data_IF_309236477362
#
_entry.id   IF_309236477362
#
_cell.length_a   1.000
_cell.length_b   1.000
_cell.length_c   1.000
_cell.angle_alpha   90.00
_cell.angle_beta   90.00
_cell.angle_gamma   90.00
#
_symmetry.space_group_name_H-M   'P 1'
#
loop_
_entity.id
_entity.type
_entity.pdbx_description
1 polymer ?
#
# COMPACT_ATOMS: atom_id res chain seq x y z
N UNK A 1 9.13 -0.93 -8.38
CA UNK A 1 7.71 0.26 -8.06
C UNK A 1 7.12 0.91 -9.20
N UNK A 2 6.00 1.13 -9.29
CA UNK A 2 5.37 2.33 -10.06
C UNK A 2 5.29 3.70 -9.60
N UNK A 3 5.51 4.63 -10.10
CA UNK A 3 5.56 6.03 -9.68
C UNK A 3 4.81 6.54 -9.05
N UNK A 4 4.30 7.49 -8.09
CA UNK A 4 3.37 7.99 -7.46
C UNK A 4 3.18 9.44 -8.12
N UNK A 5 1.86 9.69 -8.19
CA UNK A 5 1.25 10.93 -9.14
C UNK A 5 1.59 12.52 -8.20
N UNK A 6 1.88 13.64 -8.75
CA UNK A 6 1.81 14.29 -7.67
C UNK A 6 1.27 15.49 -8.40
N UNK A 7 0.30 16.31 -7.44
CA UNK A 7 -0.55 17.22 -7.76
C UNK A 7 -0.16 18.28 -6.97
N UNK A 8 -0.04 19.66 -7.99
CA UNK A 8 0.50 21.06 -7.51
C UNK A 8 -0.14 21.98 -7.97
N UNK A 9 -0.76 23.63 -7.76
CA UNK A 9 -1.24 24.42 -8.23
C UNK A 9 -2.34 23.72 -9.23
N UNK A 10 -3.07 23.36 -8.85
CA UNK A 10 -3.75 22.64 -10.16
C UNK A 10 -3.12 21.32 -11.60
N UNK A 11 -2.02 21.15 -11.34
CA UNK A 11 -1.79 20.16 -12.46
C UNK A 11 -1.40 19.08 -11.78
N UNK A 12 -1.62 18.06 -12.78
CA UNK A 12 -1.30 16.75 -11.99
C UNK A 12 -0.14 16.45 -13.14
N UNK A 13 1.34 16.06 -12.41
CA UNK A 13 2.01 15.55 -12.57
C UNK A 13 2.04 13.78 -12.99
N UNK A 14 2.96 12.88 -14.06
CA UNK A 14 2.78 11.90 -14.33
C UNK A 14 3.86 11.57 -14.92
N UNK A 15 4.66 10.40 -14.31
CA UNK A 15 5.93 9.97 -14.39
C UNK A 15 5.17 8.85 -15.55
N UNK A 16 5.76 8.54 -16.57
CA UNK A 16 5.63 6.88 -17.30
C UNK A 16 7.03 6.44 -17.76
N UNK A 17 6.84 4.80 -17.75
CA UNK A 17 7.89 4.19 -17.81
C UNK A 17 8.44 4.68 -19.11
N UNK A 18 7.62 4.98 -20.00
CA UNK A 18 8.38 5.89 -21.12
C UNK A 18 9.22 6.67 -21.71
N UNK A 19 9.70 7.57 -20.49
CA UNK A 19 10.92 8.24 -20.39
C UNK A 19 9.91 9.31 -20.21
N UNK A 20 8.68 9.84 -19.92
CA UNK A 20 7.97 10.76 -20.29
C UNK A 20 7.51 11.80 -19.03
N UNK A 21 7.27 12.68 -18.80
CA UNK A 21 6.09 13.12 -18.23
C UNK A 21 5.44 13.94 -18.34
N UNK A 22 4.28 13.13 -18.41
CA UNK A 22 2.94 14.37 -18.59
C UNK A 22 2.33 15.18 -17.57
N UNK A 23 1.92 16.52 -18.03
CA UNK A 23 1.15 17.17 -17.01
C UNK A 23 0.22 17.43 -17.64
N UNK A 24 -0.95 17.20 -16.46
CA UNK A 24 -2.79 17.54 -17.47
C UNK A 24 -3.43 18.82 -16.05
N UNK A 25 -4.52 19.01 -16.48
CA UNK A 25 -5.15 19.56 -15.76
C UNK A 25 -5.67 19.02 -14.60
N UNK A 26 -5.85 19.07 -13.50
CA UNK A 26 -5.82 17.43 -12.18
C UNK A 26 -7.10 17.74 -12.36
N UNK A 27 -8.41 18.96 -12.99
CA UNK A 27 -9.87 18.92 -13.08
C UNK A 27 -10.17 18.05 -13.91
N UNK A 28 -9.94 17.77 -14.95
CA UNK A 28 -10.84 17.57 -16.22
C UNK A 28 -9.73 16.73 -17.00
N UNK A 29 -8.42 16.73 -16.82
CA UNK A 29 -7.58 15.28 -17.59
C UNK A 29 -6.80 15.66 -18.15
N UNK A 30 -7.63 17.38 -19.11
CA UNK A 30 -6.92 17.53 -20.61
C UNK A 30 -4.92 17.45 -20.05
N UNK A 31 -4.52 16.73 -21.33
CA UNK A 31 -2.79 17.51 -21.22
C UNK A 31 -2.45 18.57 -21.63
N UNK A 32 -1.93 19.26 -20.87
CA UNK A 32 -1.44 20.45 -20.52
C UNK A 32 0.13 20.39 -21.85
N UNK A 33 1.18 19.50 -21.33
CA UNK A 33 2.01 19.38 -21.68
C UNK A 33 3.16 17.87 -21.80
N UNK A 34 4.07 17.74 -22.01
CA UNK A 34 4.92 16.78 -22.14
C UNK A 34 6.30 16.84 -21.99
N UNK A 35 6.45 16.51 -21.32
CA UNK A 35 8.52 16.74 -20.95
C UNK A 35 9.34 15.42 -21.18
N UNK A 36 10.03 15.26 -21.92
CA UNK A 36 11.11 14.23 -21.92
C UNK A 36 12.03 14.20 -20.96
N UNK A 37 11.72 12.83 -20.43
CA UNK A 37 13.06 12.45 -18.97
C UNK A 37 13.88 11.97 -20.42
N UNK A 38 13.84 10.77 -20.72
CA UNK A 38 14.86 10.27 -21.92
C UNK A 38 14.51 8.66 -21.76
N UNK A 39 14.51 8.36 -20.21
CA UNK A 39 14.86 6.98 -19.91
C UNK A 39 13.44 6.78 -18.68
N UNK A 40 13.35 5.04 -17.99
CA UNK A 40 12.17 4.96 -17.27
C UNK A 40 12.37 5.82 -15.79
N UNK A 41 11.31 6.50 -15.66
CA UNK A 41 11.30 6.61 -14.32
C UNK A 41 10.55 6.31 -13.41
N UNK A 42 10.91 5.53 -12.26
CA UNK A 42 10.42 4.72 -10.64
C UNK A 42 10.16 5.10 -9.94
N UNK A 43 11.14 5.90 -9.07
CA UNK A 43 10.95 6.74 -8.40
C UNK A 43 9.54 7.56 -8.38
N UNK A 44 9.40 8.15 -7.28
CA UNK A 44 7.72 9.05 -7.42
C UNK A 44 8.40 10.74 -6.93
N UNK A 45 8.23 11.54 -8.31
CA UNK A 45 8.50 12.65 -8.08
C UNK A 45 8.14 13.43 -6.66
N UNK A 46 8.92 14.32 -6.27
CA UNK A 46 9.10 15.03 -5.06
C UNK A 46 8.63 16.59 -5.56
N UNK A 47 7.58 17.48 -4.88
CA UNK A 47 7.86 18.97 -4.73
C UNK A 47 8.78 19.92 -3.35
N UNK A 48 10.00 20.25 -3.80
CA UNK A 48 10.47 21.01 -2.32
C UNK A 48 11.14 22.30 -3.49
N UNK A 49 10.92 23.55 -2.24
CA UNK A 49 11.57 24.62 -2.84
C UNK A 49 10.98 25.39 -3.96
N UNK A 50 9.80 25.20 -4.16
CA UNK A 50 9.12 25.70 -6.03
C UNK A 50 9.75 25.01 -7.02
N UNK A 51 10.13 23.90 -6.51
CA UNK A 51 10.49 23.19 -7.46
C UNK A 51 10.34 21.67 -7.84
N UNK A 52 10.30 20.65 -8.66
CA UNK A 52 9.62 19.58 -8.96
C UNK A 52 10.87 18.94 -9.34
N UNK A 53 11.28 17.90 -8.35
CA UNK A 53 12.54 16.34 -8.16
C UNK A 53 11.93 15.13 -9.02
N UNK A 54 12.72 14.81 -10.38
CA UNK A 54 12.39 13.34 -10.86
C UNK A 54 13.34 12.71 -10.74
N UNK A 55 13.32 11.24 -10.84
CA UNK A 55 14.68 10.78 -11.05
C UNK A 55 14.53 9.60 -12.33
N UNK A 56 15.24 8.86 -12.32
CA UNK A 56 15.10 8.27 -13.59
C UNK A 56 16.10 6.65 -13.00
N UNK A 57 15.76 5.99 -13.82
CA UNK A 57 16.82 4.47 -13.32
C UNK A 57 18.22 4.39 -13.46
N UNK A 58 18.61 4.97 -14.05
CA UNK A 58 19.42 5.09 -14.77
C UNK A 58 21.05 6.06 -14.03
N UNK A 59 20.06 6.64 -12.73
CA UNK A 59 21.25 7.62 -12.36
C UNK A 59 20.69 9.44 -12.20
N UNK A 60 19.86 9.26 -13.25
CA UNK A 60 19.39 10.63 -13.85
C UNK A 60 18.63 11.40 -12.59
N UNK A 61 18.85 12.59 -12.22
CA UNK A 61 18.19 13.46 -11.31
C UNK A 61 17.84 14.71 -12.16
N UNK A 62 16.68 15.12 -12.70
CA UNK A 62 16.23 15.91 -13.26
C UNK A 62 15.91 17.01 -11.82
N UNK A 63 15.76 18.29 -11.96
CA UNK A 63 15.34 19.49 -10.97
C UNK A 63 14.70 20.57 -11.87
N UNK A 64 13.49 20.60 -12.21
CA UNK A 64 12.55 21.31 -12.89
C UNK A 64 11.57 22.27 -12.59
N UNK A 65 11.34 22.98 -12.85
CA UNK A 65 10.54 24.44 -12.34
C UNK A 65 9.44 24.44 -13.92
N UNK A 66 8.52 23.54 -13.30
CA UNK A 66 7.01 23.82 -14.25
C UNK A 66 6.19 24.46 -14.00
N UNK A 67 5.22 25.03 -14.88
CA UNK A 67 4.12 25.31 -15.06
C UNK A 67 3.10 25.17 -15.89
N UNK A 68 1.91 26.03 -16.03
CA UNK A 68 0.88 25.42 -17.12
C UNK A 68 1.18 25.17 -18.22
N UNK A 69 1.88 26.00 -18.97
CA UNK A 69 2.42 26.26 -20.03
C UNK A 69 3.91 25.20 -20.64
N UNK A 70 4.68 25.41 -19.67
CA UNK A 70 5.74 24.45 -20.21
C UNK A 70 6.31 24.12 -18.99
N UNK A 71 7.41 23.08 -19.20
CA UNK A 71 8.08 22.84 -18.31
C UNK A 71 9.47 23.38 -18.51
N UNK A 72 10.67 23.89 -17.63
CA UNK A 72 11.47 24.41 -17.46
C UNK A 72 13.07 23.20 -16.67
N UNK A 73 13.90 22.96 -17.73
CA UNK A 73 15.20 22.43 -16.69
C UNK A 73 16.32 22.89 -16.06
N UNK A 74 15.96 23.15 -14.68
CA UNK A 74 17.18 23.91 -13.89
C UNK A 74 17.89 23.05 -13.43
N UNK A 75 18.36 22.01 -13.76
CA UNK A 75 19.56 21.09 -13.26
C UNK A 75 19.06 19.86 -13.57
N UNK A 76 20.81 18.95 -14.26
CA UNK A 76 20.24 17.61 -14.58
C UNK A 76 21.33 16.96 -14.09
N UNK A 77 21.76 16.15 -13.77
CA UNK A 77 23.15 15.15 -13.58
C UNK A 77 22.65 13.81 -13.86
N UNK A 78 23.82 13.21 -13.97
CA UNK A 78 23.73 11.27 -14.28
C UNK A 78 24.79 11.15 -12.64
N UNK A 79 24.52 9.99 -12.13
CA UNK A 79 24.92 9.55 -11.70
C UNK A 79 26.01 8.12 -12.10
N UNK A 80 27.01 8.41 -11.71
CA UNK A 80 28.01 7.24 -12.30
C UNK A 80 28.24 6.26 -10.60
N UNK A 81 28.23 4.92 -11.12
CA UNK A 81 28.53 3.98 -9.97
C UNK A 81 29.70 4.57 -9.51
N UNK A 82 30.15 4.46 -7.87
CA UNK A 82 31.27 4.81 -6.88
C UNK A 82 32.18 3.44 -6.81
N UNK A 83 31.62 1.83 -7.12
CA UNK A 83 32.67 0.92 -7.00
C UNK A 83 32.74 0.08 -8.31
N UNK A 84 31.29 0.44 -8.79
CA UNK A 84 31.31 -1.02 -10.15
C UNK A 84 31.79 -0.22 -11.12
N UNK A 85 31.38 -0.70 -12.45
CA UNK A 85 31.15 -0.37 -13.71
C UNK A 85 29.93 0.32 -14.17
N UNK A 86 29.11 1.18 -14.90
CA UNK A 86 28.13 1.87 -14.85
C UNK A 86 27.13 2.67 -13.98
N UNK A 87 26.19 2.55 -14.19
CA UNK A 87 25.29 3.98 -13.39
C UNK A 87 24.99 3.47 -11.90
N UNK A 88 24.81 4.92 -10.93
CA UNK A 88 24.24 4.28 -9.62
C UNK A 88 22.81 4.74 -9.64
N UNK A 89 22.28 3.58 -10.06
CA UNK A 89 20.95 3.64 -9.81
C UNK A 89 19.66 3.96 -9.17
N UNK A 90 18.71 4.51 -9.48
CA UNK A 90 17.77 5.70 -8.58
C UNK A 90 16.34 4.53 -8.77
N UNK A 91 16.10 4.09 -7.61
CA UNK A 91 14.56 3.11 -7.70
C UNK A 91 14.02 3.97 -6.65
N UNK A 92 14.22 4.39 -5.37
CA UNK A 92 13.62 5.13 -4.56
C UNK A 92 13.00 6.29 -4.68
N UNK A 93 11.89 6.53 -3.55
CA UNK A 93 11.10 8.16 -3.70
C UNK A 93 11.83 8.99 -2.79
N UNK A 94 12.20 10.06 -3.14
CA UNK A 94 13.34 10.97 -2.71
C UNK A 94 12.47 11.15 -1.18
N UNK A 95 13.28 11.46 0.19
CA UNK A 95 12.28 12.25 1.45
C UNK A 95 12.85 13.58 1.14
N UNK A 96 11.96 14.46 1.78
CA UNK A 96 12.35 15.75 2.58
C UNK A 96 12.14 15.60 3.72
N UNK A 97 12.77 16.50 4.41
CA UNK A 97 13.30 16.72 5.83
C UNK A 97 13.91 17.34 6.43
N UNK A 98 13.79 18.10 7.25
CA UNK A 98 14.56 19.59 7.89
C UNK A 98 15.25 20.47 6.66
N UNK A 99 14.43 20.87 5.55
CA UNK A 99 14.91 21.94 4.46
C UNK A 99 15.67 21.10 4.05
N UNK A 100 15.82 19.80 3.72
CA UNK A 100 16.64 19.10 2.67
C UNK A 100 16.21 18.22 2.16
N UNK A 101 16.45 17.32 0.19
CA UNK A 101 15.99 16.32 0.28
C UNK A 101 16.81 15.06 -0.23
N UNK A 102 16.66 14.04 0.26
CA UNK A 102 17.19 13.02 0.27
C UNK A 102 17.29 12.27 -0.93
N UNK A 103 18.43 11.53 -1.56
CA UNK A 103 17.90 10.45 -2.64
C UNK A 103 18.78 9.12 -2.22
N UNK A 104 18.07 8.26 -2.14
CA UNK A 104 18.45 6.94 -1.88
C UNK A 104 18.95 6.06 -3.36
N UNK A 105 20.15 6.22 -3.56
CA UNK A 105 20.64 5.25 -4.99
C UNK A 105 21.43 4.11 -4.53
N UNK A 106 21.28 3.21 -5.69
CA UNK A 106 22.48 1.97 -5.54
C UNK A 106 23.49 1.84 -4.50
N UNK A 107 24.18 3.32 -4.75
CA UNK A 107 25.61 2.98 -4.18
C UNK A 107 25.29 4.10 -3.02
N UNK A 108 24.55 5.21 -2.41
CA UNK A 108 25.06 6.29 -1.85
C UNK A 108 23.64 6.77 -1.07
N UNK A 109 24.00 7.45 -0.52
CA UNK A 109 22.68 8.24 0.14
C UNK A 109 23.33 10.02 -0.08
N UNK A 110 22.24 10.67 -0.99
CA UNK A 110 23.07 11.58 -1.31
C UNK A 110 21.87 12.85 -0.59
N UNK A 111 22.28 13.95 0.09
CA UNK A 111 21.57 14.84 0.69
C UNK A 111 21.58 15.99 -0.10
N UNK A 112 20.50 17.12 -0.69
CA UNK A 112 21.19 18.36 -0.94
C UNK A 112 20.17 19.26 -0.21
N UNK A 113 20.49 20.39 0.27
CA UNK A 113 20.04 21.78 1.01
C UNK A 113 21.01 21.99 1.59
N UNK A 114 21.25 23.46 2.24
CA UNK A 114 21.42 24.51 2.91
C UNK A 114 22.52 23.61 4.44
N UNK A 115 24.10 23.48 3.88
CA UNK A 115 24.54 22.98 4.72
C UNK A 115 25.02 23.69 6.46
N UNK A 116 24.06 25.18 6.50
CA UNK A 116 24.27 25.70 8.11
C UNK A 116 22.79 25.46 7.88
N UNK A 117 21.46 24.99 7.21
CA UNK A 117 20.29 25.08 8.18
C UNK A 117 20.51 23.99 9.10
N UNK A 118 19.90 24.56 10.10
CA UNK A 118 19.59 23.98 11.52
C UNK A 118 18.08 23.26 11.34
N UNK A 119 17.76 21.97 11.18
CA UNK A 119 17.03 21.20 11.87
C UNK A 119 15.70 22.02 12.45
N UNK A 120 14.70 21.61 12.77
CA UNK A 120 13.57 22.30 13.61
C UNK A 120 12.21 21.36 12.99
N UNK A 121 11.73 20.76 13.97
CA UNK A 121 10.19 20.05 14.06
C UNK A 121 9.70 20.65 14.77
N UNK A 122 8.10 20.84 14.33
CA UNK A 122 6.99 21.45 15.21
C UNK A 122 7.26 20.46 15.98
N UNK A 123 6.14 20.44 17.43
CA UNK A 123 6.86 19.54 18.71
C UNK A 123 5.64 18.54 18.27
N UNK A 124 5.64 17.53 18.36
CA UNK A 124 4.49 16.25 18.06
C UNK A 124 3.58 16.39 19.16
N UNK A 125 1.92 17.02 18.42
CA UNK A 125 0.71 16.75 18.88
C UNK A 125 0.80 15.30 20.21
N UNK A 126 0.67 15.78 21.29
CA UNK A 126 0.28 14.79 22.39
C UNK A 126 -1.05 13.91 21.31
N UNK A 127 -0.96 12.47 21.67
CA UNK A 127 -1.59 11.82 21.37
C UNK A 127 -3.40 11.93 22.21
N UNK A 128 -4.08 11.61 20.87
CA UNK A 128 -5.22 12.00 21.82
C UNK A 128 -5.68 10.67 22.91
N UNK A 129 -6.33 11.32 23.95
CA UNK A 129 -6.51 9.88 24.77
C UNK A 129 -7.13 9.56 24.69
N UNK A 130 -6.68 7.56 24.72
CA UNK A 130 -7.71 6.76 24.26
C UNK A 130 -8.64 6.21 24.55
N UNK A 131 -9.67 6.26 24.29
CA UNK A 131 -11.20 6.12 24.65
C UNK A 131 -11.25 4.91 25.53
N UNK A 132 -11.97 5.03 26.18
CA UNK A 132 -12.25 3.43 26.34
C UNK A 132 -12.65 2.25 25.55
N UNK A 133 -12.68 0.90 26.43
CA UNK A 133 -12.94 -0.65 25.48
C UNK A 133 -14.57 0.00 25.69
N UNK A 134 -15.63 -0.31 24.34
CA UNK A 134 -16.68 -0.21 24.72
C UNK A 134 -17.33 -1.94 24.81
N UNK A 135 -18.55 -2.19 25.54
CA UNK A 135 -19.06 -3.45 25.52
C UNK A 135 -20.16 -3.91 24.17
N UNK A 136 -20.41 -2.39 23.65
CA UNK A 136 -21.16 -3.12 22.52
C UNK A 136 -20.88 -3.20 21.16
N UNK A 137 -21.44 -5.08 20.72
CA UNK A 137 -20.53 -5.40 19.69
C UNK A 137 -20.81 -4.91 18.25
N UNK A 138 -19.68 -4.68 17.66
CA UNK A 138 -19.84 -3.46 16.62
C UNK A 138 -19.65 -4.33 15.25
N UNK A 139 -18.82 -5.28 15.38
CA UNK A 139 -18.16 -6.16 14.46
C UNK A 139 -17.94 -7.88 15.00
N UNK A 140 -18.14 -8.74 14.46
CA UNK A 140 -17.59 -9.91 14.67
C UNK A 140 -16.16 -10.18 13.68
N UNK A 141 -15.24 -11.12 14.16
CA UNK A 141 -14.75 -12.20 13.15
C UNK A 141 -14.40 -13.53 13.89
N UNK A 142 -14.73 -14.02 12.24
CA UNK A 142 -14.76 -15.77 12.41
C UNK A 142 -13.03 -16.16 12.33
N UNK A 143 -12.54 -16.72 13.29
CA UNK A 143 -11.09 -17.20 13.70
C UNK A 143 -10.52 -18.44 13.17
N UNK A 144 -9.88 -19.12 12.26
CA UNK A 144 -8.99 -18.21 11.35
C UNK A 144 -9.77 -17.88 10.01
N UNK A 145 -9.64 -16.70 9.09
CA UNK A 145 -10.31 -15.95 8.48
C UNK A 145 -9.97 -16.93 6.96
N UNK A 146 -9.05 -17.50 6.80
CA UNK A 146 -8.93 -18.26 5.59
C UNK A 146 -8.23 -18.99 5.94
N UNK A 147 -8.27 -20.82 5.28
CA UNK A 147 -7.75 -22.11 5.30
C UNK A 147 -7.66 -22.40 4.27
N UNK A 148 -6.50 -23.12 4.07
CA UNK A 148 -5.87 -24.23 2.70
C UNK A 148 -5.97 -25.25 3.41
N UNK A 149 -6.59 -26.40 3.14
CA UNK A 149 -6.55 -27.78 4.11
C UNK A 149 -6.95 -29.37 3.02
N UNK A 150 -6.28 -30.14 3.17
CA UNK A 150 -6.54 -31.05 2.94
C UNK A 150 -7.91 -31.62 3.08
N UNK A 151 -8.49 -33.08 2.05
CA UNK A 151 -9.70 -33.72 2.39
C UNK A 151 -9.49 -34.05 3.91
N UNK A 152 -10.64 -34.76 4.65
CA UNK A 152 -10.57 -34.95 6.14
C UNK A 152 -10.53 -34.41 7.18
N UNK A 153 -9.84 -33.04 7.07
CA UNK A 153 -9.53 -32.50 8.19
C UNK A 153 -10.20 -31.68 8.79
N UNK A 154 -9.93 -31.37 10.12
CA UNK A 154 -11.34 -30.75 11.25
C UNK A 154 -10.24 -29.56 11.37
N UNK A 155 -11.32 -28.40 10.97
CA UNK A 155 -11.01 -26.87 11.70
C UNK A 155 -11.45 -26.70 12.57
N UNK A 156 -11.08 -25.87 13.59
CA UNK A 156 -11.88 -25.25 14.64
C UNK A 156 -11.93 -23.94 14.64
N UNK A 157 -12.76 -23.41 15.02
CA UNK A 157 -13.07 -21.34 14.46
C UNK A 157 -13.44 -21.34 15.98
N UNK A 158 -13.22 -19.72 16.36
CA UNK A 158 -13.47 -18.92 17.10
C UNK A 158 -14.40 -17.52 16.49
N UNK A 159 -15.49 -17.41 17.41
CA UNK A 159 -15.92 -16.28 16.67
C UNK A 159 -15.23 -15.04 18.04
N UNK A 160 -14.61 -13.73 17.65
CA UNK A 160 -13.93 -12.76 18.06
C UNK A 160 -15.05 -11.40 18.06
N UNK A 161 -15.35 -10.90 19.23
CA UNK A 161 -16.29 -9.67 19.17
C UNK A 161 -15.75 -8.27 19.42
N UNK A 162 -15.45 -7.25 18.50
CA UNK A 162 -15.27 -6.16 18.70
C UNK A 162 -15.94 -4.77 18.67
N UNK A 163 -15.59 -3.76 19.26
CA UNK A 163 -16.65 -2.97 19.34
C UNK A 163 -16.21 -1.98 17.68
N UNK A 164 -17.18 -0.38 18.10
CA UNK A 164 -17.16 0.37 17.05
C UNK A 164 -15.40 0.94 16.58
N UNK A 165 -14.77 0.96 17.72
CA UNK A 165 -13.40 1.18 17.31
C UNK A 165 -11.89 0.27 16.37
N UNK A 166 -12.52 -1.42 16.84
CA UNK A 166 -11.93 -2.37 16.27
C UNK A 166 -11.29 -2.98 18.10
N UNK A 167 -11.56 -2.54 19.02
CA UNK A 167 -11.60 -3.31 20.48
C UNK A 167 -11.73 -4.65 20.48
N UNK A 168 -10.73 -5.54 20.74
CA UNK A 168 -11.04 -6.70 21.21
C UNK A 168 -12.24 -6.75 22.44
N UNK A 169 -13.51 -7.21 22.71
CA UNK A 169 -14.20 -7.10 23.85
C UNK A 169 -14.16 -8.53 24.68
N UNK A 170 -14.80 -9.77 23.63
CA UNK A 170 -14.68 -10.78 24.21
C UNK A 170 -14.71 -12.43 23.00
N UNK A 171 -14.61 -13.64 23.18
CA UNK A 171 -15.29 -14.52 22.41
C UNK A 171 -16.56 -14.75 22.64
N UNK A 172 -17.29 -15.32 21.83
CA UNK A 172 -18.85 -15.35 21.73
C UNK A 172 -19.24 -16.58 21.29
N UNK A 173 -20.56 -17.23 21.46
CA UNK A 173 -20.87 -18.25 20.82
C UNK A 173 -21.71 -18.33 19.32
N UNK A 174 -21.62 -18.74 18.70
CA UNK A 174 -22.61 -19.01 17.51
C UNK A 174 -22.56 -20.50 16.76
N UNK A 175 -23.02 -20.44 15.71
CA UNK A 175 -23.56 -21.29 14.80
C UNK A 175 -22.91 -21.19 13.27
N UNK A 176 -22.10 -22.04 13.04
CA UNK A 176 -21.50 -21.92 11.37
C UNK A 176 -22.44 -21.81 10.39
N UNK A 177 -22.39 -21.27 9.00
CA UNK A 177 -23.23 -21.83 8.19
C UNK A 177 -22.23 -21.84 6.83
N UNK A 178 -21.81 -23.27 6.47
CA UNK A 178 -21.80 -23.16 5.21
C UNK A 178 -22.27 -22.87 3.63
N UNK A 179 -21.57 -22.13 3.05
CA UNK A 179 -21.94 -21.57 1.60
C UNK A 179 -22.58 -22.80 0.59
N UNK A 180 -23.56 -22.92 -0.31
CA UNK A 180 -23.84 -23.96 -1.12
C UNK A 180 -21.96 -24.39 -1.92
N UNK A 181 -21.14 -23.96 -1.72
CA UNK A 181 -19.64 -23.97 -2.42
C UNK A 181 -19.28 -25.26 -1.30
N UNK A 182 -19.53 -25.52 -0.08
CA UNK A 182 -19.55 -26.14 1.33
C UNK A 182 -20.02 -27.15 1.27
N UNK A 183 -21.32 -27.22 0.69
CA UNK A 183 -22.17 -28.51 1.42
C UNK A 183 -21.79 -29.85 2.01
N UNK A 184 -20.81 -30.05 0.87
CA UNK A 184 -20.24 -31.77 1.53
C UNK A 184 -19.71 -31.49 2.32
N UNK A 185 -19.06 -30.29 3.54
CA UNK A 185 -18.78 -30.32 4.65
C UNK A 185 -19.23 -30.65 5.88
N UNK A 186 -19.06 -31.19 6.86
CA UNK A 186 -19.66 -31.30 8.11
C UNK A 186 -19.50 -30.61 9.21
N UNK A 187 -20.93 -29.77 9.70
CA UNK A 187 -20.23 -29.12 10.41
C UNK A 187 -20.67 -29.69 12.27
N UNK A 188 -20.21 -29.15 12.94
CA UNK A 188 -20.24 -29.69 14.34
C UNK A 188 -19.75 -28.32 15.57
N UNK A 189 -20.67 -28.23 16.10
CA UNK A 189 -20.53 -26.85 16.82
C UNK A 189 -19.91 -25.82 15.77
N UNK A 190 -18.79 -25.37 16.46
CA UNK A 190 -17.88 -24.16 15.94
C UNK A 190 -16.73 -24.65 15.11
N UNK A 191 -16.98 -26.37 14.69
CA UNK A 191 -15.73 -27.03 14.18
C UNK A 191 -16.18 -27.35 12.38
N UNK A 192 -15.64 -27.44 11.88
CA UNK A 192 -15.79 -28.06 9.89
C UNK A 192 -15.11 -29.01 9.58
N UNK A 193 -15.28 -30.39 9.44
CA UNK A 193 -14.95 -31.17 8.79
C UNK A 193 -15.01 -30.85 7.33
N UNK A 194 -13.86 -31.34 6.68
CA UNK A 194 -13.68 -31.42 5.14
C UNK A 194 -13.51 -32.58 4.88
N UNK A 195 -15.09 -33.03 3.10
CA UNK A 195 -14.96 -34.03 2.77
C UNK A 195 -13.99 -35.24 2.40
N UNK A 196 -14.26 -36.61 2.64
CA UNK A 196 -12.63 -37.33 2.69
C UNK A 196 -12.12 -37.96 1.46
N UNK A 197 -13.42 -37.77 0.48
CA UNK A 197 -13.18 -38.27 -0.88
C UNK A 197 -13.31 -37.51 -1.82
N UNK A 198 -12.98 -36.28 -1.87
CA UNK A 198 -12.79 -35.55 -2.70
C UNK A 198 -12.10 -35.38 -3.98
N UNK A 199 -12.32 -35.31 -5.57
CA UNK A 199 -11.89 -35.46 -6.47
C UNK A 199 -11.73 -34.52 -7.26
N UNK A 200 -11.85 -33.34 -7.18
CA UNK A 200 -11.15 -32.18 -7.45
C UNK A 200 -10.73 -31.03 -6.30
N UNK A 201 -10.07 -29.57 -6.35
CA UNK A 201 -10.28 -28.81 -5.56
C UNK A 201 -11.45 -27.91 -5.10
N UNK A 202 -11.77 -27.68 -3.97
CA UNK A 202 -13.22 -27.10 -3.49
C UNK A 202 -12.58 -25.58 -2.65
N UNK A 203 -13.75 -24.98 -2.95
CA UNK A 203 -13.67 -23.54 -1.82
C UNK A 203 -15.06 -23.19 -1.93
N UNK A 204 -14.99 -22.22 -0.80
CA UNK A 204 -16.32 -21.82 0.07
C UNK A 204 -15.86 -21.12 0.94
N UNK A 205 -16.95 -20.16 1.73
CA UNK A 205 -16.85 -20.28 2.91
C UNK A 205 -18.28 -21.09 3.80
N UNK A 206 -17.32 -20.41 5.04
CA UNK A 206 -18.47 -20.61 6.62
C UNK A 206 -18.52 -19.09 7.05
N UNK A 207 -20.44 -18.69 7.66
CA UNK A 207 -20.55 -18.21 8.28
C UNK A 207 -20.92 -17.98 9.39
N UNK A 208 -20.86 -16.96 10.04
CA UNK A 208 -21.67 -17.01 11.43
C UNK A 208 -22.40 -15.75 11.51
N UNK A 209 -23.32 -15.64 12.37
CA UNK A 209 -24.01 -14.36 12.82
C UNK A 209 -24.39 -14.24 14.35
N UNK A 210 -24.16 -13.21 14.72
CA UNK A 210 -24.64 -12.95 16.36
C UNK A 210 -24.92 -11.66 16.30
N UNK A 211 -26.46 -11.37 16.37
CA UNK A 211 -27.19 -10.34 16.55
C UNK A 211 -27.32 -9.87 15.19
N UNK A 212 -27.00 -8.87 15.16
CA UNK A 212 -27.48 -8.06 13.46
C UNK A 212 -26.20 -8.10 12.84
N UNK A 213 -24.90 -8.68 13.09
CA UNK A 213 -23.79 -8.37 13.00
C UNK A 213 -23.04 -10.36 12.16
N UNK A 214 -22.46 -9.85 11.06
CA UNK A 214 -22.13 -11.29 10.44
C UNK A 214 -20.23 -11.08 10.28
N UNK A 215 -20.13 -12.78 10.28
CA UNK A 215 -18.58 -12.61 9.78
C UNK A 215 -18.87 -14.16 8.55
N UNK A 216 -17.69 -13.77 7.88
CA UNK A 216 -17.46 -15.30 7.27
C UNK A 216 -15.93 -15.66 7.33
N UNK A 217 -15.56 -17.06 6.75
CA UNK A 217 -14.38 -17.14 6.60
C UNK A 217 -14.07 -18.33 5.45
N UNK A 218 -13.29 -18.03 4.83
CA UNK A 218 -12.85 -19.01 3.52
C UNK A 218 -12.27 -20.06 3.88
N UNK A 219 -12.61 -21.45 3.07
CA UNK A 219 -11.76 -22.42 3.08
C UNK A 219 -11.44 -23.33 1.87
N UNK A 220 -10.42 -23.22 1.33
CA UNK A 220 -10.23 -23.79 0.23
C UNK A 220 -9.68 -25.91 0.82
N UNK A 221 -9.84 -26.68 0.19
CA UNK A 221 -9.84 -27.90 0.38
C UNK A 221 -8.86 -28.66 -0.88
N UNK A 222 -8.06 -29.12 -0.64
CA UNK A 222 -7.46 -30.10 -2.01
C UNK A 222 -7.72 -31.38 -1.60
N UNK A 223 -7.67 -32.22 -2.87
CA UNK A 223 -7.02 -33.65 -2.87
C UNK A 223 -5.37 -33.38 -2.29
N UNK A 224 -5.56 -35.27 -1.62
CA UNK A 224 -4.12 -35.60 -1.26
C UNK A 224 -3.30 -35.11 -2.58
#
# INVERSE_FOLDING_TARGET
GYTSLLVKDGILYVVADTGRMYAYDSKNGKELWTYNLGTVGKGSPVWADGKLYVMEVNGNIHILKPSREKCEELSHVQLLARVDKGMDEIYASPAIADGRIYFVTRDRTICIGDKNRKPSSDPVPPLAEEKPMQDKIASIQLVPYEVAVTQGEKIDYEILAYDANGRFIKKVDGKLTPDPGMEAVKVDGMSVTTPSDLKAPAAGTVSVKVGDVTSEARIRVFPP
#
